data_IF_920526636768
#
_entry.id   IF_920526636768
#
_cell.length_a   1.000
_cell.length_b   1.000
_cell.length_c   1.000
_cell.angle_alpha   90.00
_cell.angle_beta   90.00
_cell.angle_gamma   90.00
#
_symmetry.space_group_name_H-M   'P 1'
#
loop_
_entity.id
_entity.type
_entity.pdbx_description
1 polymer ?
#
# COMPACT_ATOMS: atom_id res chain seq x y z
N UNK A 1 2.83 6.98 7.96
CA UNK A 1 2.28 5.65 6.76
C UNK A 1 1.70 6.61 5.76
N UNK A 2 2.56 7.03 4.29
CA UNK A 2 2.32 7.51 3.32
C UNK A 2 0.83 6.57 3.23
N UNK A 3 0.53 5.27 3.12
CA UNK A 3 -0.57 4.92 2.84
C UNK A 3 -1.74 5.07 3.58
N UNK A 4 -1.64 6.04 5.21
CA UNK A 4 -2.79 6.41 5.93
C UNK A 4 -3.27 7.53 5.63
N UNK A 5 -1.78 8.34 5.35
CA UNK A 5 -2.03 9.71 4.87
C UNK A 5 -2.95 10.16 3.18
N UNK A 6 -3.05 9.10 2.45
CA UNK A 6 -3.74 8.89 1.78
C UNK A 6 -5.35 8.96 1.48
N UNK A 7 -5.58 7.88 2.86
CA UNK A 7 -7.02 7.53 3.62
C UNK A 7 -7.60 8.74 4.42
N UNK A 8 -6.74 9.59 4.74
CA UNK A 8 -7.04 10.85 5.86
C UNK A 8 -7.59 11.75 4.92
N UNK A 9 -6.81 11.78 3.90
CA UNK A 9 -7.22 13.22 3.00
C UNK A 9 -8.18 13.81 2.54
N UNK A 10 -9.21 12.13 2.98
CA UNK A 10 -10.81 12.55 2.39
C UNK A 10 -11.69 12.55 4.03
N UNK A 11 -11.12 12.32 5.06
CA UNK A 11 -11.84 12.54 6.55
C UNK A 11 -11.71 13.56 7.47
N UNK A 12 -12.34 14.71 6.90
CA UNK A 12 -12.02 15.80 7.62
C UNK A 12 -13.64 15.18 8.79
N UNK A 13 -13.62 13.95 9.15
CA UNK A 13 -14.01 13.66 10.98
C UNK A 13 -14.33 12.31 10.81
N UNK A 14 -13.64 12.13 12.35
CA UNK A 14 -13.98 11.20 13.45
C UNK A 14 -13.13 10.12 13.27
N UNK A 15 -12.63 9.84 14.05
CA UNK A 15 -11.76 8.21 14.71
C UNK A 15 -12.99 7.64 14.70
N UNK A 16 -12.71 5.99 14.27
CA UNK A 16 -13.16 4.50 14.76
C UNK A 16 -13.60 3.68 12.87
N UNK A 17 -12.64 2.19 13.42
CA UNK A 17 -13.72 1.71 12.30
C UNK A 17 -12.99 1.25 11.06
N UNK A 18 -11.59 0.72 10.92
CA UNK A 18 -10.68 0.16 9.34
C UNK A 18 -12.00 -0.45 9.23
N UNK A 19 -12.98 -1.42 9.50
CA UNK A 19 -14.11 -2.54 9.02
C UNK A 19 -15.04 -1.71 8.12
N UNK A 20 -15.44 -0.43 8.72
CA UNK A 20 -16.62 0.52 8.34
C UNK A 20 -15.95 1.28 6.68
N UNK A 21 -14.70 1.21 6.81
CA UNK A 21 -13.93 2.08 5.87
C UNK A 21 -14.03 1.54 4.56
N UNK A 22 -13.90 -0.10 4.69
CA UNK A 22 -14.54 -0.58 3.28
C UNK A 22 -15.51 -0.46 2.99
N UNK A 23 -16.52 -0.71 4.00
CA UNK A 23 -18.18 -0.64 3.17
C UNK A 23 -18.30 1.20 3.29
N UNK A 24 -17.52 1.95 3.43
CA UNK A 24 -17.88 3.10 2.65
C UNK A 24 -17.18 3.80 1.47
N UNK A 25 -15.83 3.22 1.61
CA UNK A 25 -15.39 3.26 0.08
C UNK A 25 -16.18 2.87 -0.95
N UNK A 26 -16.81 1.88 -0.50
CA UNK A 26 -17.59 1.38 -1.25
C UNK A 26 -18.81 2.06 -1.66
N UNK A 27 -19.28 2.68 -1.31
CA UNK A 27 -20.54 3.78 -0.68
C UNK A 27 -20.47 5.05 -1.41
N UNK A 28 -18.95 5.80 -1.20
CA UNK A 28 -19.10 6.87 -1.40
C UNK A 28 -18.50 7.77 -2.28
N UNK A 29 -18.17 6.96 -3.30
CA UNK A 29 -18.11 7.14 -4.69
C UNK A 29 -18.55 8.57 -5.38
N UNK A 30 -19.00 9.46 -4.37
CA UNK A 30 -20.11 11.00 -5.17
C UNK A 30 -18.98 11.77 -4.44
N UNK A 31 -17.50 12.15 -5.32
CA UNK A 31 -17.43 13.04 -4.88
C UNK A 31 -15.89 13.62 -6.39
N UNK A 32 -17.06 13.78 -7.32
CA UNK A 32 -15.48 14.61 -8.35
C UNK A 32 -13.59 14.21 -8.30
N UNK A 33 -13.44 13.07 -7.87
CA UNK A 33 -11.99 12.18 -8.01
C UNK A 33 -11.85 11.53 -9.29
N UNK A 34 -10.62 12.04 -9.91
CA UNK A 34 -10.32 10.98 -10.67
C UNK A 34 -10.32 9.50 -10.51
N UNK A 35 -10.87 8.73 -11.66
CA UNK A 35 -10.61 7.35 -11.62
C UNK A 35 -9.44 6.52 -10.85
N UNK A 36 -8.01 7.28 -10.94
CA UNK A 36 -7.06 6.93 -10.27
C UNK A 36 -6.88 7.41 -8.87
N UNK A 37 -7.33 8.01 -8.24
CA UNK A 37 -7.55 8.82 -6.51
C UNK A 37 -8.73 7.93 -6.56
N UNK A 38 -9.85 7.37 -6.66
CA UNK A 38 -10.53 6.66 -5.98
C UNK A 38 -9.99 4.85 -5.69
N UNK A 39 -9.55 4.18 -7.20
CA UNK A 39 -8.48 3.65 -6.75
C UNK A 39 -7.51 3.08 -5.61
N UNK A 40 -6.61 4.56 -5.89
CA UNK A 40 -5.66 4.59 -4.91
C UNK A 40 -5.84 4.09 -3.61
N UNK A 41 -6.72 4.66 -3.17
CA UNK A 41 -7.75 4.76 -1.86
C UNK A 41 -7.86 2.76 -1.43
N UNK A 42 -8.62 2.72 -2.48
CA UNK A 42 -8.64 1.59 -2.32
C UNK A 42 -7.67 0.32 -2.28
N UNK A 43 -6.90 0.58 -3.17
CA UNK A 43 -5.50 0.05 -3.50
C UNK A 43 -4.88 0.22 -1.99
N UNK A 44 -4.76 1.80 -1.23
CA UNK A 44 -3.95 1.71 -0.51
C UNK A 44 -4.24 1.01 0.93
N UNK A 45 -6.35 1.14 1.32
CA UNK A 45 -6.53 -0.14 1.85
C UNK A 45 -6.15 -1.44 2.47
N UNK A 46 -6.18 -2.46 1.13
CA UNK A 46 -5.84 -3.22 0.79
C UNK A 46 -4.42 -3.87 1.40
N UNK A 47 -3.62 -2.82 0.91
CA UNK A 47 -2.24 -2.87 1.15
C UNK A 47 -1.89 -2.66 2.74
N UNK A 48 -2.66 -2.03 3.51
CA UNK A 48 -2.49 -1.44 4.61
C UNK A 48 -2.99 -3.02 5.61
N UNK A 49 -3.94 -3.33 5.23
CA UNK A 49 -4.61 -4.97 5.45
C UNK A 49 -3.45 -5.63 5.51
N UNK A 50 -3.02 -6.14 4.47
CA UNK A 50 -1.81 -7.15 3.67
C UNK A 50 -0.49 -6.67 4.94
N UNK A 51 -0.12 -5.14 5.29
CA UNK A 51 0.75 -4.61 5.72
C UNK A 51 0.57 -5.49 7.53
N UNK A 52 -0.51 -5.60 8.06
CA UNK A 52 -0.86 -5.86 9.42
C UNK A 52 -0.48 -7.14 9.55
N UNK A 53 -0.25 -8.01 8.84
CA UNK A 53 0.06 -9.74 8.73
C UNK A 53 2.06 -9.23 8.37
N UNK A 54 2.42 -8.94 7.98
CA UNK A 54 3.94 -8.68 7.82
C UNK A 54 5.09 -8.54 9.30
N UNK A 55 5.21 -8.59 9.53
CA UNK A 55 6.12 -8.73 10.96
C UNK A 55 6.87 -6.80 10.51
N UNK A 56 7.36 -6.20 11.58
CA UNK A 56 7.57 -4.96 11.50
C UNK A 56 8.99 -5.32 10.61
N UNK A 57 9.99 -6.14 10.95
CA UNK A 57 11.58 -6.27 10.49
C UNK A 57 11.30 -6.54 8.80
N UNK A 58 10.55 -7.08 8.32
CA UNK A 58 10.39 -7.55 7.04
C UNK A 58 10.08 -6.64 6.37
N UNK A 59 9.12 -5.69 6.89
CA UNK A 59 8.35 -4.63 6.13
C UNK A 59 9.67 -3.65 5.23
N UNK A 60 10.82 -3.51 6.16
CA UNK A 60 11.61 -2.91 5.19
C UNK A 60 12.41 -3.16 4.29
N UNK A 61 12.54 -4.79 4.13
CA UNK A 61 12.51 -5.48 2.71
C UNK A 61 11.82 -5.24 1.51
N UNK A 62 10.79 -4.81 1.87
CA UNK A 62 9.72 -4.72 0.73
C UNK A 62 10.20 -3.60 -0.36
N UNK A 63 10.02 -4.37 -1.63
CA UNK A 63 10.09 -3.65 -2.26
C UNK A 63 9.06 -2.41 -2.74
N UNK A 64 9.73 -1.28 -2.86
CA UNK A 64 8.65 -0.29 -3.46
C UNK A 64 9.05 0.72 -4.69
N UNK A 65 8.26 1.54 -5.39
CA UNK A 65 8.32 1.91 -6.54
C UNK A 65 7.61 3.53 -6.28
N UNK A 66 8.83 4.28 -6.59
CA UNK A 66 8.84 5.54 -6.34
C UNK A 66 9.30 6.69 -7.68
N UNK A 67 8.26 7.78 -7.65
CA UNK A 67 8.61 8.46 -8.69
C UNK A 67 9.99 9.66 -8.35
N UNK A 68 10.22 10.17 -9.57
CA UNK A 68 11.64 11.32 -9.22
C UNK A 68 11.68 12.02 -8.21
N UNK A 69 10.38 12.61 -7.77
CA UNK A 69 10.05 13.20 -7.05
C UNK A 69 9.96 12.68 -5.39
N UNK A 70 9.76 11.26 -5.18
CA UNK A 70 10.30 10.26 -4.11
C UNK A 70 8.35 9.87 -3.56
N UNK A 71 7.40 10.01 -4.23
CA UNK A 71 5.80 10.17 -4.35
C UNK A 71 5.95 8.87 -4.61
N UNK A 72 5.49 7.47 -3.79
CA UNK A 72 4.89 6.23 -3.87
C UNK A 72 4.17 5.84 -4.90
N UNK A 73 4.68 4.99 -5.70
CA UNK A 73 3.36 4.37 -6.96
C UNK A 73 3.09 3.61 -6.76
N UNK A 74 3.86 2.31 -6.33
CA UNK A 74 3.54 1.41 -5.82
C UNK A 74 4.03 0.52 -4.75
N UNK A 75 3.47 -0.75 -4.28
CA UNK A 75 4.50 -2.06 -3.53
C UNK A 75 3.96 -3.01 -4.09
N UNK A 76 4.08 -3.60 -4.77
CA UNK A 76 3.88 -4.72 -6.46
C UNK A 76 3.90 -6.13 -4.92
N UNK A 77 4.61 -6.41 -4.09
CA UNK A 77 4.23 -7.45 -3.14
C UNK A 77 2.94 -7.57 -2.27
N UNK A 78 2.46 -6.13 -2.25
CA UNK A 78 1.04 -6.43 -1.01
C UNK A 78 0.10 -5.63 -2.16
N UNK A 79 0.17 -5.58 -3.51
CA UNK A 79 -1.03 -5.01 -4.28
C UNK A 79 -1.36 -3.27 -4.49
N UNK A 80 -0.27 -2.68 -3.65
CA UNK A 80 -0.08 -1.21 -3.64
C UNK A 80 0.12 -0.46 -4.66
N UNK A 81 -1.20 0.43 -5.80
CA UNK A 81 -0.76 0.77 -7.29
C UNK A 81 -1.52 2.42 -6.94
N UNK A 82 -0.73 2.94 -7.39
CA UNK A 82 -1.63 4.04 -7.52
C UNK A 82 -2.62 4.86 -8.55
N UNK A 83 -2.33 3.90 -9.85
CA UNK A 83 -3.47 4.21 -10.70
C UNK A 83 -3.74 2.92 -11.85
N UNK A 84 -4.42 2.14 -11.66
CA UNK A 84 -4.94 0.74 -11.99
C UNK A 84 -4.32 0.66 -13.66
N UNK A 85 -4.14 1.56 -14.57
CA UNK A 85 -3.50 1.39 -15.53
C UNK A 85 -1.72 0.73 -15.45
N UNK A 86 -1.35 1.17 -14.08
CA UNK A 86 0.02 1.45 -13.82
C UNK A 86 0.54 -0.02 -13.40
N UNK A 87 0.99 -0.97 -14.16
CA UNK A 87 1.83 -1.96 -14.53
C UNK A 87 3.73 -2.11 -14.15
N UNK A 88 3.45 -2.72 -13.04
CA UNK A 88 4.40 -2.76 -11.97
C UNK A 88 4.64 -3.71 -12.00
N UNK A 89 5.91 -4.78 -11.64
CA UNK A 89 6.47 -6.02 -10.96
C UNK A 89 7.59 -5.65 -10.36
N UNK A 90 8.17 -6.51 -9.22
CA UNK A 90 9.29 -6.63 -8.45
C UNK A 90 9.39 -8.04 -8.88
N UNK A 91 10.91 -8.26 -8.65
CA UNK A 91 11.32 -10.28 -8.62
C UNK A 91 12.62 -9.69 -7.76
N UNK A 92 11.80 -10.66 -6.33
CA UNK A 92 13.43 -10.42 -5.02
C UNK A 92 14.35 -11.73 -5.82
N UNK A 93 15.50 -11.04 -5.86
CA UNK A 93 16.61 -11.75 -6.52
C UNK A 93 17.62 -11.55 -5.48
N UNK A 94 17.50 -12.75 -4.15
CA UNK A 94 18.66 -12.81 -2.90
C UNK A 94 20.14 -13.27 -3.39
N UNK A 95 20.85 -12.34 -3.19
CA UNK A 95 22.17 -12.77 -2.80
C UNK A 95 23.11 -13.87 -2.61
N UNK A 96 22.10 -14.45 -1.73
CA UNK A 96 22.63 -15.89 -0.35
C UNK A 96 21.11 -16.32 -0.60
N UNK A 97 21.17 -17.63 -1.05
CA UNK A 97 19.97 -18.55 -0.95
C UNK A 97 19.37 -18.54 0.33
N UNK A 98 17.47 -18.75 0.24
CA UNK A 98 16.79 -18.63 1.45
C UNK A 98 17.23 -20.39 2.20
N UNK A 99 18.47 -20.17 3.67
CA UNK A 99 18.62 -20.96 4.29
C UNK A 99 20.10 -21.00 4.12
N UNK A 100 20.68 -20.83 3.82
CA UNK A 100 22.51 -20.43 3.78
C UNK A 100 22.83 -19.93 5.13
N UNK A 101 21.90 -20.36 6.11
CA UNK A 101 22.73 -19.47 7.21
C UNK A 101 22.52 -18.25 7.94
N UNK A 102 22.64 -17.33 7.11
CA UNK A 102 22.25 -16.25 7.56
C UNK A 102 20.69 -15.79 8.02
N UNK A 103 19.94 -15.77 9.11
CA UNK A 103 18.79 -15.77 9.87
C UNK A 103 19.17 -14.26 10.49
N UNK A 104 19.34 -13.45 10.43
CA UNK A 104 19.55 -12.24 10.67
C UNK A 104 18.91 -11.27 9.45
N UNK A 105 17.43 -11.08 9.94
CA UNK A 105 17.10 -9.55 10.10
C UNK A 105 16.91 -8.78 10.46
N UNK A 106 18.28 -7.78 10.03
CA UNK A 106 18.80 -6.81 10.61
C UNK A 106 18.33 -5.51 10.15
#
# INVERSE_FOLDING_TARGET
LYLAKLLKASDSDNSKQEDDLFLKVTKQATGNMSPCSDYAKLSALQALTALKYIPVAARRGIPVAVSAEGTLLSIPSIGFKQCPCLAISAEFRPRVPLGGGHSSFA
#
